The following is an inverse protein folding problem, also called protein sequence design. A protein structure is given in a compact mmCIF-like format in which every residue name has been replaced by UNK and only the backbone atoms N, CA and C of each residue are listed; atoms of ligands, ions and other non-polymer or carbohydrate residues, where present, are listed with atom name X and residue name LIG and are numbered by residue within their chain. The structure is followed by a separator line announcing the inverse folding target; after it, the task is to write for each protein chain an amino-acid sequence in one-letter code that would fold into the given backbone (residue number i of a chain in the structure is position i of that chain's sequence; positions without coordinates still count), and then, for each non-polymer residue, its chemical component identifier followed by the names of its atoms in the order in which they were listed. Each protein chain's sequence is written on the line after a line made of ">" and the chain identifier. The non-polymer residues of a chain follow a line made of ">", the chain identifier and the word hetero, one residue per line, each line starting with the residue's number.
data_IF_980765267472
#
_entry.id   IF_980765267472
#
_cell.length_a   1.000
_cell.length_b   1.000
_cell.length_c   1.000
_cell.angle_alpha   90.00
_cell.angle_beta   90.00
_cell.angle_gamma   90.00
#
_symmetry.space_group_name_H-M   'P 1'
#
loop_
_entity.id
_entity.type
_entity.pdbx_description
1 polymer ?
#
# COMPACT_ATOMS: atom_id res chain seq x y z
N UNK A 1 9.98 -25.81 -9.38
CA UNK A 1 10.02 -24.46 -8.72
C UNK A 1 10.49 -23.72 -9.40
N UNK A 2 10.08 -22.60 -9.42
CA UNK A 2 10.42 -20.93 -9.85
C UNK A 2 11.14 -20.49 -9.24
N UNK A 3 12.93 -19.92 -9.50
CA UNK A 3 13.42 -19.03 -9.13
C UNK A 3 14.28 -18.60 -9.66
N UNK A 4 14.69 -17.23 -8.76
CA UNK A 4 15.62 -16.05 -9.75
C UNK A 4 16.20 -15.52 -8.92
N UNK A 5 17.68 -15.00 -9.02
CA UNK A 5 18.30 -14.17 -8.40
C UNK A 5 18.13 -12.70 -8.17
N UNK A 6 17.57 -12.25 -7.58
CA UNK A 6 17.31 -10.66 -7.19
C UNK A 6 18.65 -9.67 -7.61
N UNK A 7 18.90 -8.69 -8.54
CA UNK A 7 19.71 -8.39 -9.03
C UNK A 7 19.81 -6.45 -8.20
N UNK A 8 18.53 -5.86 -8.71
CA UNK A 8 17.71 -4.75 -8.89
C UNK A 8 16.16 -4.83 -8.38
N UNK A 9 15.64 -3.91 -7.10
CA UNK A 9 14.23 -3.67 -7.68
C UNK A 9 13.85 -2.53 -7.43
N UNK A 10 12.61 -2.28 -8.28
CA UNK A 10 11.88 -1.08 -8.04
C UNK A 10 10.45 -0.94 -7.79
N UNK A 11 9.75 0.38 -7.32
CA UNK A 11 8.49 0.37 -7.54
C UNK A 11 7.37 0.95 -8.08
N UNK A 12 6.38 1.11 -8.58
CA UNK A 12 5.51 1.76 -9.12
C UNK A 12 4.14 1.39 -8.72
N UNK A 13 3.34 2.40 -8.72
CA UNK A 13 1.75 2.46 -8.68
C UNK A 13 1.20 1.79 -10.06
N UNK A 14 -0.08 1.07 -9.36
CA UNK A 14 -0.94 0.98 -10.70
C UNK A 14 -2.20 0.84 -10.52
N UNK A 15 -3.20 1.17 -11.37
CA UNK A 15 -4.59 0.02 -11.39
C UNK A 15 -4.54 -1.34 -10.73
N UNK A 16 -5.07 -1.51 -9.60
CA UNK A 16 -5.61 -2.94 -9.32
C UNK A 16 -6.24 -3.69 -9.88
N UNK A 17 -5.26 -4.78 -10.16
CA UNK A 17 -5.95 -6.24 -11.21
C UNK A 17 -6.31 -7.10 -10.54
N UNK A 18 -7.51 -7.18 -10.79
CA UNK A 18 -8.66 -8.47 -10.18
C UNK A 18 -7.82 -9.72 -10.12
N UNK A 19 -7.93 -10.36 -8.94
CA UNK A 19 -7.28 -11.95 -8.54
C UNK A 19 -6.01 -11.99 -8.33
N UNK A 20 -5.08 -10.86 -8.18
CA UNK A 20 -3.89 -10.45 -8.04
C UNK A 20 -3.25 -8.67 -6.57
N UNK A 21 -4.68 -8.10 -6.73
CA UNK A 21 -4.67 -7.05 -5.88
C UNK A 21 -5.62 -7.30 -5.24
N UNK A 22 -5.66 -6.20 -4.37
CA UNK A 22 -7.12 -5.16 -3.56
C UNK A 22 -7.26 -4.66 -4.39
N UNK A 23 -8.89 -4.82 -4.71
CA UNK A 23 -9.66 -4.07 -5.26
C UNK A 23 -10.60 -3.18 -4.58
N UNK A 24 -10.90 -3.32 -3.68
CA UNK A 24 -11.65 -2.57 -2.70
C UNK A 24 -11.23 -2.75 -0.87
N UNK A 25 -11.14 -1.58 -0.38
CA UNK A 25 -10.89 -1.18 1.04
C UNK A 25 -12.44 -1.41 1.94
N UNK A 26 -12.00 -2.41 2.87
CA UNK A 26 -12.90 -2.51 3.82
C UNK A 26 -12.94 -1.54 5.14
N UNK A 27 -11.63 -1.38 5.06
CA UNK A 27 -11.74 -0.30 5.88
C UNK A 27 -11.85 1.54 5.17
N UNK A 28 -11.89 1.80 4.15
CA UNK A 28 -12.24 2.31 3.84
C UNK A 28 -13.65 2.16 3.35
N UNK A 29 -14.30 1.27 2.94
CA UNK A 29 -15.98 1.19 2.15
C UNK A 29 -15.67 2.09 0.88
N UNK A 30 -14.45 1.78 -0.11
CA UNK A 30 -14.62 1.92 -1.51
C UNK A 30 -13.29 1.22 -2.24
N UNK A 31 -13.77 1.73 -3.49
CA UNK A 31 -12.67 1.10 -4.43
C UNK A 31 -11.35 1.70 -4.18
N UNK A 32 -10.67 0.58 -4.39
CA UNK A 32 -8.50 0.91 -4.27
C UNK A 32 -8.89 1.04 -5.79
N UNK A 33 -8.08 3.08 -6.20
CA UNK A 33 -7.92 2.80 -7.39
C UNK A 33 -6.01 3.30 -7.59
N UNK A 34 -5.43 2.84 -6.89
CA UNK A 34 -4.00 2.25 -6.98
C UNK A 34 -2.86 1.82 -5.79
N UNK A 35 -2.56 1.13 -6.57
CA UNK A 35 -1.59 -0.24 -5.19
C UNK A 35 -0.22 -0.42 -6.04
N UNK A 36 0.35 -0.57 -4.84
CA UNK A 36 1.93 -0.87 -4.95
C UNK A 36 2.32 -2.12 -5.30
N UNK A 37 3.20 -1.87 -6.58
CA UNK A 37 3.24 -2.65 -7.49
C UNK A 37 5.25 -3.12 -7.25
N UNK A 38 5.87 -4.04 -6.97
CA UNK A 38 7.34 -4.56 -6.85
C UNK A 38 7.65 -5.30 -7.92
N UNK A 39 8.63 -4.46 -8.84
CA UNK A 39 9.21 -4.68 -9.67
C UNK A 39 10.95 -5.93 -9.34
N UNK A 40 11.03 -6.85 -9.40
CA UNK A 40 12.40 -7.57 -9.13
C UNK A 40 12.90 -7.63 -10.88
N UNK A 41 14.14 -7.58 -10.85
CA UNK A 41 14.86 -7.82 -12.20
C UNK A 41 15.86 -8.31 -11.39
N UNK A 42 16.11 -9.50 -12.65
CA UNK A 42 17.17 -10.68 -12.27
C UNK A 42 17.11 -11.73 -13.46
N UNK A 43 17.66 -12.73 -13.11
CA UNK A 43 17.82 -13.99 -14.17
C UNK A 43 17.36 -15.38 -12.89
N UNK A 44 17.18 -16.43 -13.93
CA UNK A 44 16.69 -17.43 -13.49
C UNK A 44 18.38 -18.06 -13.13
N UNK A 45 18.24 -19.74 -12.84
CA UNK A 45 19.45 -20.26 -12.90
C UNK A 45 19.40 -20.84 -14.36
N UNK A 46 18.86 -20.58 -14.98
CA UNK A 46 19.49 -21.01 -16.68
C UNK A 46 19.83 -19.52 -16.85
N UNK A 47 19.86 -18.68 -16.87
CA UNK A 47 20.39 -17.62 -17.31
C UNK A 47 19.09 -16.46 -18.05
N UNK A 48 18.02 -17.07 -17.99
CA UNK A 48 17.38 -16.05 -18.83
C UNK A 48 16.87 -14.61 -17.87
N UNK A 49 17.06 -13.80 -18.41
CA UNK A 49 16.68 -12.27 -17.71
C UNK A 49 15.48 -12.44 -17.59
N UNK A 50 14.91 -11.76 -16.21
CA UNK A 50 13.17 -11.66 -16.01
C UNK A 50 13.44 -10.73 -14.96
N UNK A 51 11.87 -10.20 -15.46
CA UNK A 51 10.75 -8.96 -14.66
C UNK A 51 9.92 -9.94 -14.02
N UNK A 52 9.95 -9.82 -12.51
CA UNK A 52 8.51 -10.15 -11.86
C UNK A 52 7.99 -9.30 -11.01
N UNK A 53 6.94 -9.21 -11.22
CA UNK A 53 5.87 -7.65 -10.47
C UNK A 53 5.22 -8.82 -8.88
N UNK A 54 5.81 -8.46 -7.47
CA UNK A 54 5.20 -8.84 -6.75
C UNK A 54 3.56 -7.62 -6.49
N UNK A 55 2.85 -8.21 -6.15
CA UNK A 55 0.77 -7.76 -5.93
C UNK A 55 0.78 -7.92 -4.46
N UNK A 56 0.03 -6.86 -4.26
CA UNK A 56 -0.37 -7.26 -2.63
C UNK A 56 0.76 -6.89 -1.55
N UNK A 57 1.43 -5.88 -2.24
CA UNK A 57 1.98 -5.64 -0.54
C UNK A 57 2.65 -4.13 -0.76
N UNK A 58 1.91 -3.67 0.26
CA UNK A 58 1.27 -2.59 0.96
C UNK A 58 2.62 -2.04 1.76
N UNK A 59 3.36 -0.88 1.54
CA UNK A 59 3.90 -0.40 2.53
C UNK A 59 3.37 0.00 3.86
N UNK A 60 3.65 0.18 4.79
CA UNK A 60 3.22 0.43 6.57
C UNK A 60 4.42 1.06 7.82
N UNK A 61 3.73 1.73 8.29
CA UNK A 61 4.39 1.81 9.46
C UNK A 61 3.71 1.72 11.09
N UNK A 62 4.16 1.86 11.86
CA UNK A 62 3.67 2.17 13.58
C UNK A 62 3.51 3.60 13.94
N UNK A 63 2.55 3.96 14.32
CA UNK A 63 2.41 4.98 15.12
C UNK A 63 1.89 4.88 16.31
N UNK A 64 2.33 5.31 17.66
CA UNK A 64 1.81 5.04 18.94
C UNK A 64 -0.10 5.80 19.05
N UNK A 65 -0.68 4.65 20.11
CA UNK A 65 -1.93 4.62 20.22
C UNK A 65 -2.53 5.08 21.50
N UNK A 66 -2.85 5.71 21.92
CA UNK A 66 -2.99 6.28 22.90
C UNK A 66 -4.96 5.76 23.90
N UNK A 67 -5.09 4.58 22.91
CA UNK A 67 -6.67 3.57 23.12
C UNK A 67 -7.89 4.70 23.10
N UNK A 68 -7.65 5.99 22.50
CA UNK A 68 -8.68 6.67 21.90
C UNK A 68 -10.13 5.83 21.51
N UNK A 69 -11.11 6.06 22.12
CA UNK A 69 -12.34 5.48 21.78
C UNK A 69 -13.43 6.28 20.93
N UNK A 70 -14.56 5.87 20.39
CA UNK A 70 -14.72 4.55 19.43
C UNK A 70 -13.28 4.57 18.91
N UNK A 71 -12.57 3.56 18.73
CA UNK A 71 -10.77 3.07 17.87
C UNK A 71 -12.21 3.22 16.28
N UNK A 72 -12.63 2.73 15.99
CA UNK A 72 -13.28 2.57 14.75
C UNK A 72 -13.13 4.14 13.74
N UNK A 73 -14.04 4.81 14.69
CA UNK A 73 -14.35 6.40 14.53
C UNK A 73 -12.93 7.11 14.36
N UNK A 74 -12.49 7.31 15.88
CA UNK A 74 -10.81 7.70 15.61
C UNK A 74 -9.99 7.20 14.48
N UNK A 75 -9.92 5.79 14.03
CA UNK A 75 -8.98 5.42 12.41
C UNK A 75 -9.69 5.86 11.71
N UNK A 76 -10.98 5.78 11.28
CA UNK A 76 -11.34 6.64 10.00
C UNK A 76 -10.91 8.16 9.96
N UNK A 77 -11.17 8.77 11.43
CA UNK A 77 -10.72 10.21 11.01
C UNK A 77 -9.55 10.79 10.91
N UNK A 78 -8.18 9.55 11.63
CA UNK A 78 -7.25 9.92 11.58
C UNK A 78 -6.95 9.51 10.08
N UNK A 79 -6.98 8.37 9.60
CA UNK A 79 -6.95 8.21 8.02
C UNK A 79 -7.24 8.92 7.04
N UNK A 80 -8.53 9.93 7.18
CA UNK A 80 -8.63 11.07 6.35
C UNK A 80 -7.94 12.23 6.81
N UNK A 81 -7.71 12.43 7.85
CA UNK A 81 -6.54 13.53 8.46
C UNK A 81 -5.55 13.54 7.60
N UNK A 82 -5.00 12.07 7.32
CA UNK A 82 -3.41 12.35 6.63
C UNK A 82 -3.78 11.90 5.57
N UNK A 83 -4.77 11.73 5.14
CA UNK A 83 -4.94 11.60 3.64
C UNK A 83 -4.81 13.27 2.75
N UNK A 84 -5.87 14.23 3.95
CA UNK A 84 -5.78 15.27 3.81
C UNK A 84 -4.53 16.17 3.65
N UNK A 85 -3.44 15.80 4.45
CA UNK A 85 -2.19 16.39 5.01
C UNK A 85 -1.02 16.21 3.71
N UNK A 86 -1.44 14.52 3.17
CA UNK A 86 -0.59 14.06 1.99
C UNK A 86 -1.18 14.71 0.86
N UNK A 87 -2.21 15.43 0.82
CA UNK A 87 -2.49 15.73 -0.52
C UNK A 87 -1.99 17.22 -0.32
N UNK A 88 -1.81 18.40 0.39
CA UNK A 88 -1.89 19.41 0.71
C UNK A 88 0.04 19.81 0.79
N UNK A 89 0.34 18.77 1.40
CA UNK A 89 2.29 18.26 0.89
C UNK A 89 2.76 18.20 -0.08
N UNK A 90 1.56 17.23 -1.06
CA UNK A 90 1.32 17.07 -2.72
C UNK A 90 1.36 18.77 -3.59
N UNK A 91 0.98 19.85 -2.85
CA UNK A 91 0.43 20.45 -3.49
C UNK A 91 -1.16 20.60 -4.41
N UNK A 92 -1.50 19.70 -4.06
CA UNK A 92 -2.95 19.27 -4.58
C UNK A 92 -4.04 19.23 -3.44
N UNK A 93 -4.29 20.52 -2.85
CA UNK A 93 -5.02 20.65 -1.54
C UNK A 93 -6.30 20.28 -1.83
N UNK A 94 -6.91 20.27 -3.22
CA UNK A 94 -9.14 20.37 -3.25
C UNK A 94 -8.47 18.86 -4.07
N UNK A 95 -7.55 18.10 -4.28
CA UNK A 95 -7.35 16.65 -4.35
C UNK A 95 -8.29 16.01 -3.21
N UNK A 96 -8.86 14.96 -3.53
CA UNK A 96 -9.56 13.82 -2.65
C UNK A 96 -9.05 12.46 -3.04
N UNK A 97 -7.72 12.63 -2.71
CA UNK A 97 -6.97 11.26 -2.96
C UNK A 97 -6.55 10.74 -2.15
N UNK A 98 -7.07 9.25 -1.83
CA UNK A 98 -6.58 8.48 -0.88
C UNK A 98 -5.33 8.00 -0.91
N UNK A 99 -4.47 7.86 0.26
CA UNK A 99 -3.16 7.41 0.11
C UNK A 99 -3.66 6.37 1.47
N UNK A 100 -3.92 6.29 2.37
CA UNK A 100 -4.10 5.31 3.29
C UNK A 100 -4.97 3.69 2.73
N UNK A 101 -4.37 2.86 2.43
CA UNK A 101 -5.54 2.06 2.55
C UNK A 101 -6.15 1.35 3.48
N UNK A 102 -5.26 1.00 4.83
CA UNK A 102 -6.03 0.21 5.89
C UNK A 102 -5.30 0.70 7.02
N UNK A 103 -5.90 0.85 8.22
CA UNK A 103 -5.25 1.22 9.48
C UNK A 103 -6.06 -0.09 10.43
N UNK A 104 -5.18 -0.63 11.47
CA UNK A 104 -4.99 -1.36 12.48
C UNK A 104 -4.35 -1.74 13.52
N UNK A 105 -5.49 -1.81 14.54
CA UNK A 105 -4.72 -1.33 16.12
C UNK A 105 -3.82 -2.55 16.04
N UNK A 106 -2.90 -3.16 16.85
CA UNK A 106 -2.19 -4.04 17.17
C UNK A 106 -1.05 -3.77 18.46
N UNK A 107 -1.17 -4.76 18.61
CA UNK A 107 -0.35 -5.07 20.21
C UNK A 107 1.30 -5.13 19.83
N UNK A 108 2.57 -4.68 20.30
CA UNK A 108 3.67 -4.76 19.88
C UNK A 108 4.42 -5.20 21.38
N UNK A 109 5.42 -5.80 21.20
CA UNK A 109 6.62 -5.84 22.63
C UNK A 109 7.48 -4.86 22.67
#
# INVERSE_FOLDING_TARGET
>A
MFSMRIVTTSQYQAAPIPGLDTTTSEFRDSDVKRVPVLRIFGSTPAGQKTCMHVHGVFPYLYVPYDGTQPADRYLRQFAASLDKALNVANRSASANQQHVYKISIVSGM
#
